data_IF_857826289181
#
_entry.id   IF_857826289181
#
_cell.length_a   1.000
_cell.length_b   1.000
_cell.length_c   1.000
_cell.angle_alpha   90.00
_cell.angle_beta   90.00
_cell.angle_gamma   90.00
#
_symmetry.space_group_name_H-M   'P 1'
#
loop_
_entity.id
_entity.type
_entity.pdbx_description
1 polymer ?
#
# COMPACT_ATOMS: atom_id res chain seq x y z
N UNK A 1 -1.51 -13.69 15.35
CA UNK A 1 -1.83 -13.58 14.29
C UNK A 1 -0.82 -14.06 13.21
N UNK A 2 -0.89 -15.32 12.28
CA UNK A 2 0.01 -15.86 12.21
C UNK A 2 0.26 -15.15 10.24
N UNK A 3 1.25 -14.25 10.61
CA UNK A 3 1.20 -13.97 9.15
C UNK A 3 1.63 -15.29 8.37
N UNK A 4 1.27 -15.12 7.34
CA UNK A 4 1.49 -16.44 6.47
C UNK A 4 3.31 -16.21 6.33
N UNK A 5 3.88 -17.53 5.77
CA UNK A 5 5.09 -17.58 5.53
C UNK A 5 5.16 -16.89 3.66
N UNK A 6 3.89 -16.14 3.25
CA UNK A 6 4.37 -15.71 1.99
C UNK A 6 4.12 -14.12 2.02
N UNK A 7 4.22 -13.54 3.34
CA UNK A 7 4.29 -12.25 2.99
C UNK A 7 5.43 -11.22 2.96
N UNK A 8 5.70 -10.55 1.99
CA UNK A 8 6.88 -9.76 1.62
C UNK A 8 6.53 -8.14 2.43
N UNK A 9 7.55 -7.47 3.20
CA UNK A 9 7.40 -6.52 3.38
C UNK A 9 8.14 -5.58 2.37
N UNK A 10 7.68 -4.33 1.72
CA UNK A 10 8.26 -3.57 1.15
C UNK A 10 8.31 -1.82 1.68
N UNK A 11 9.01 -1.38 1.68
CA UNK A 11 8.96 0.13 2.12
C UNK A 11 8.68 1.05 1.19
N UNK A 12 7.78 2.03 1.24
CA UNK A 12 7.06 3.05 0.46
C UNK A 12 7.72 3.22 -0.74
N UNK A 13 9.17 3.55 -0.51
CA UNK A 13 9.95 4.33 -1.75
C UNK A 13 10.61 3.29 -2.54
N UNK A 14 10.04 2.49 -2.39
CA UNK A 14 10.57 1.02 -3.35
C UNK A 14 9.31 0.41 -3.95
N UNK A 15 8.36 1.42 -4.03
CA UNK A 15 7.11 1.04 -4.80
C UNK A 15 7.28 1.33 -6.57
N UNK A 16 7.21 0.43 -7.20
CA UNK A 16 6.77 0.49 -8.93
C UNK A 16 5.77 -0.05 -9.18
N UNK A 17 5.84 -0.09 -10.27
CA UNK A 17 4.75 -0.82 -11.53
C UNK A 17 4.15 -1.95 -11.24
N UNK A 18 5.68 -3.17 -10.69
CA UNK A 18 4.85 -4.28 -10.45
C UNK A 18 4.33 -4.25 -9.85
N UNK A 19 3.54 -3.34 -8.53
CA UNK A 19 2.88 -3.06 -7.30
C UNK A 19 1.32 -2.71 -7.43
N UNK A 20 1.25 -2.60 -9.05
CA UNK A 20 -0.03 -2.00 -9.43
C UNK A 20 -0.75 -2.86 -9.46
N UNK A 21 -2.06 -3.20 -8.87
CA UNK A 21 -3.52 -4.06 -9.21
C UNK A 21 -2.79 -5.23 -7.67
N UNK A 22 -2.10 -5.27 -6.72
CA UNK A 22 -2.05 -5.95 -5.49
C UNK A 22 -2.08 -5.14 -4.44
N UNK A 23 -2.77 -6.10 -3.90
CA UNK A 23 -2.70 -6.29 -2.50
C UNK A 23 -1.54 -5.80 -1.42
N UNK A 24 -2.18 -4.83 -0.70
CA UNK A 24 -1.44 -4.59 0.60
C UNK A 24 -2.21 -4.64 2.11
N UNK A 25 -1.52 -4.69 3.26
CA UNK A 25 -1.74 -4.09 4.05
C UNK A 25 -0.74 -3.27 4.84
N UNK A 26 -1.23 -2.42 5.89
CA UNK A 26 -0.17 -0.93 6.21
C UNK A 26 -0.83 -0.61 7.53
N UNK A 27 0.09 -0.94 8.64
CA UNK A 27 -0.56 -0.05 10.21
C UNK A 27 0.08 1.21 10.17
N UNK A 28 -1.34 1.90 10.30
CA UNK A 28 -0.99 3.60 10.87
C UNK A 28 -0.40 3.58 11.88
N UNK A 29 0.49 4.92 11.86
CA UNK A 29 0.47 5.49 13.12
C UNK A 29 0.00 5.30 14.55
N UNK A 30 -1.84 4.99 14.23
CA UNK A 30 -2.73 5.26 15.08
C UNK A 30 -2.55 3.40 15.34
N UNK A 31 -2.05 2.93 14.73
CA UNK A 31 -2.16 1.05 15.35
C UNK A 31 -3.43 0.54 14.08
N UNK A 32 -4.15 1.46 13.43
CA UNK A 32 -5.21 1.10 12.79
C UNK A 32 -4.67 0.36 11.50
N UNK A 33 -5.12 -1.20 10.97
CA UNK A 33 -4.53 -1.54 10.16
C UNK A 33 -5.73 -1.05 8.59
N UNK A 34 -4.80 -0.53 7.40
CA UNK A 34 -5.38 -0.31 6.36
C UNK A 34 -5.49 -1.71 5.18
N UNK A 35 -6.19 -1.53 4.27
CA UNK A 35 -6.17 -3.01 3.47
C UNK A 35 -6.86 -2.37 2.35
N UNK A 36 -5.81 -2.38 1.43
CA UNK A 36 -6.14 -1.74 0.12
C UNK A 36 -5.44 -2.53 -1.31
N UNK A 37 -5.82 -2.27 -2.46
CA UNK A 37 -4.97 -2.35 -3.63
C UNK A 37 -4.72 -1.42 -4.01
N UNK A 38 -3.13 -1.46 -4.69
CA UNK A 38 -3.03 -0.08 -5.31
C UNK A 38 -3.23 0.24 -6.74
N UNK A 39 -4.09 0.91 -7.30
CA UNK A 39 -4.14 1.40 -8.76
C UNK A 39 -2.91 2.30 -9.67
N UNK A 40 -2.63 3.41 -8.42
CA UNK A 40 -1.34 4.24 -8.77
C UNK A 40 -0.57 4.76 -7.40
N UNK A 41 0.93 4.98 -7.81
CA UNK A 41 1.72 5.35 -6.85
C UNK A 41 2.78 6.18 -7.76
N UNK A 42 2.77 7.48 -6.35
CA UNK A 42 3.80 8.30 -6.85
C UNK A 42 4.59 8.45 -5.86
N UNK A 43 5.81 8.25 -6.40
CA UNK A 43 7.36 7.97 -5.36
C UNK A 43 8.42 9.05 -5.29
N UNK A 44 7.46 10.09 -4.15
CA UNK A 44 8.09 11.22 -3.96
C UNK A 44 9.81 11.44 -3.11
N UNK A 45 10.85 12.13 -3.10
CA UNK A 45 12.20 12.14 -2.40
C UNK A 45 11.21 12.00 -0.21
N UNK A 46 10.04 12.53 -0.36
CA UNK A 46 9.48 12.89 0.64
C UNK A 46 8.51 12.16 1.71
N UNK A 47 7.66 12.21 0.69
CA UNK A 47 6.50 11.22 0.75
C UNK A 47 6.19 10.25 -0.63
N UNK A 48 5.54 9.56 -0.25
CA UNK A 48 4.92 8.76 -1.21
C UNK A 48 3.18 8.63 -1.27
N UNK A 49 2.57 8.93 -2.40
CA UNK A 49 1.07 9.14 -2.71
C UNK A 49 0.34 7.43 -3.32
N UNK A 50 -0.50 6.99 -2.89
CA UNK A 50 -1.03 5.84 -3.05
C UNK A 50 -2.47 6.00 -3.41
N UNK A 51 -3.00 5.68 -4.94
CA UNK A 51 -4.02 6.24 -5.13
C UNK A 51 -5.30 4.65 -4.69
N UNK A 52 -5.88 4.03 -4.12
CA UNK A 52 -6.76 3.20 -3.49
C UNK A 52 -7.56 2.71 -4.74
N UNK A 53 -7.40 1.58 -5.33
CA UNK A 53 -8.51 0.70 -6.26
C UNK A 53 -9.94 0.76 -5.68
N UNK A 54 -10.54 1.11 -6.88
CA UNK A 54 -11.99 0.83 -5.96
C UNK A 54 -12.62 1.62 -4.99
N UNK A 55 -11.92 2.23 -4.33
CA UNK A 55 -12.57 3.17 -2.80
C UNK A 55 -12.48 4.82 -3.57
N UNK A 56 -13.81 5.19 -3.53
CA UNK A 56 -14.21 6.34 -3.51
C UNK A 56 -14.50 7.04 -2.26
N UNK A 57 -14.65 8.23 -2.43
CA UNK A 57 -14.80 9.29 -1.27
C UNK A 57 -15.68 10.35 -1.87
N UNK A 58 -16.88 10.52 -1.69
CA UNK A 58 -17.48 11.88 -2.08
C UNK A 58 -17.35 11.89 -3.91
N UNK A 59 -17.23 10.88 -4.69
CA UNK A 59 -17.20 10.79 -5.73
C UNK A 59 -15.44 11.18 -6.24
N UNK A 60 -14.53 11.24 -5.50
CA UNK A 60 -13.17 11.46 -5.57
C UNK A 60 -12.42 9.89 -5.49
N UNK A 61 -11.21 9.37 -6.13
CA UNK A 61 -10.63 8.97 -5.84
C UNK A 61 -9.99 8.74 -4.36
N UNK A 62 -9.64 7.46 -3.41
CA UNK A 62 -8.85 7.77 -2.08
C UNK A 62 -7.37 7.73 -2.13
N UNK A 63 -6.89 8.45 -1.99
CA UNK A 63 -5.09 8.77 -2.39
C UNK A 63 -4.64 8.57 -0.64
N UNK A 64 -3.90 7.83 -0.33
CA UNK A 64 -3.25 7.30 1.33
C UNK A 64 -1.66 8.13 1.11
N UNK A 65 -1.34 9.07 1.49
CA UNK A 65 0.12 9.54 1.73
C UNK A 65 1.30 9.12 3.21
N UNK A 66 2.05 8.65 2.54
CA UNK A 66 2.95 7.30 3.43
C UNK A 66 4.27 8.68 3.43
N UNK A 67 4.74 8.16 4.61
CA UNK A 67 6.93 8.64 4.51
C UNK A 67 7.30 7.63 3.57
N UNK A 68 8.39 7.90 2.88
CA UNK A 68 8.77 6.94 2.13
C UNK A 68 9.79 5.46 2.90
N UNK A 69 9.85 5.76 4.48
CA UNK A 69 10.19 4.65 5.04
C UNK A 69 9.48 3.31 5.47
N UNK A 70 7.62 4.06 5.25
CA UNK A 70 6.51 3.19 5.90
C UNK A 70 6.99 1.90 4.96
N UNK A 71 6.56 1.03 5.74
CA UNK A 71 6.71 -0.35 5.12
C UNK A 71 5.14 -1.20 5.34
N UNK A 72 4.97 -1.60 3.96
CA UNK A 72 3.90 -2.40 3.04
C UNK A 72 3.88 -3.65 2.91
N UNK A 73 2.62 -4.47 3.55
CA UNK A 73 2.65 -5.94 3.77
C UNK A 73 1.91 -6.18 2.40
N UNK A 74 2.76 -6.85 1.17
CA UNK A 74 1.98 -7.68 0.32
C UNK A 74 1.95 -9.15 0.61
N UNK A 75 0.86 -9.82 0.28
CA UNK A 75 0.80 -11.36 0.50
C UNK A 75 1.08 -11.50 -1.14
N UNK A 76 1.74 -12.71 -1.35
CA UNK A 76 1.99 -13.39 -2.42
C UNK A 76 0.54 -13.80 -3.00
N UNK A 77 -0.14 -13.64 -3.80
CA UNK A 77 -0.98 -14.41 -4.83
C UNK A 77 -0.32 -15.76 -5.32
N UNK A 78 -0.41 -16.43 -4.37
CA UNK A 78 -0.21 -18.25 -4.89
C UNK A 78 -0.45 -17.86 -6.32
N UNK A 79 0.55 -18.06 -7.93
CA UNK A 79 -0.14 -18.46 -8.79
C UNK A 79 -1.09 -19.35 -10.12
#
# INVERSE_FOLDING_TARGET
>A
MNISANTRTVAARDLNDSFIGRTFAYESSEGIPVYGRIAFAEVGPTKVLITLDGVLHEGSSVVMTLAPQDELAFTHLAG
#
